data_IF_907151302786
#
_entry.id   IF_907151302786
#
_cell.length_a   1.000
_cell.length_b   1.000
_cell.length_c   1.000
_cell.angle_alpha   90.00
_cell.angle_beta   90.00
_cell.angle_gamma   90.00
#
_symmetry.space_group_name_H-M   'P 1'
#
loop_
_entity.id
_entity.type
_entity.pdbx_description
1 polymer ?
#
# COMPACT_ATOMS: atom_id res chain seq x y z
N UNK A 1 9.58 -47.43 22.80
CA UNK A 1 9.16 -47.38 21.24
C UNK A 1 10.27 -46.00 21.14
N UNK A 2 11.30 -46.32 20.87
CA UNK A 2 12.85 -45.47 20.54
C UNK A 2 11.80 -44.08 19.33
N UNK A 3 11.72 -43.29 20.09
CA UNK A 3 11.27 -42.25 19.12
C UNK A 3 12.54 -42.02 18.02
N UNK A 4 11.86 -41.67 16.88
CA UNK A 4 12.50 -40.90 15.30
C UNK A 4 12.95 -39.62 16.19
N UNK A 5 14.41 -39.60 16.17
CA UNK A 5 14.60 -38.65 16.64
C UNK A 5 14.59 -37.33 15.16
N UNK A 6 13.82 -35.96 15.28
CA UNK A 6 13.81 -34.90 13.94
C UNK A 6 15.05 -34.70 13.09
N UNK A 7 16.58 -35.05 13.62
CA UNK A 7 17.46 -34.71 13.05
C UNK A 7 18.26 -36.13 12.32
N UNK A 8 17.56 -36.93 12.38
CA UNK A 8 17.37 -38.14 11.56
C UNK A 8 17.07 -38.26 10.24
N UNK A 9 15.83 -37.97 10.31
CA UNK A 9 14.83 -37.47 9.38
C UNK A 9 16.00 -37.20 7.54
N UNK A 10 15.03 -37.58 6.59
CA UNK A 10 16.04 -37.17 5.36
C UNK A 10 15.51 -35.44 5.39
N UNK A 11 16.37 -34.87 4.30
CA UNK A 11 16.24 -33.44 3.99
C UNK A 11 15.02 -33.25 3.05
N UNK A 12 14.65 -33.99 2.40
CA UNK A 12 13.33 -33.62 1.68
C UNK A 12 11.83 -33.82 2.98
N UNK A 13 12.26 -34.37 3.77
CA UNK A 13 11.26 -34.52 4.79
C UNK A 13 11.15 -33.39 5.79
N UNK A 14 12.32 -32.76 6.15
CA UNK A 14 12.83 -31.90 6.82
C UNK A 14 12.25 -30.56 5.86
N UNK A 15 12.80 -30.84 4.39
CA UNK A 15 12.42 -29.41 3.68
C UNK A 15 10.70 -29.24 3.77
N UNK A 16 10.07 -30.55 3.56
CA UNK A 16 8.31 -30.26 3.89
C UNK A 16 7.91 -29.61 5.13
N UNK A 17 8.63 -30.54 6.14
CA UNK A 17 7.93 -29.55 7.75
C UNK A 17 8.71 -28.27 7.70
N UNK A 18 9.55 -28.13 7.22
CA UNK A 18 10.22 -26.36 6.92
C UNK A 18 9.16 -25.45 6.30
N UNK A 19 8.82 -25.80 4.77
CA UNK A 19 8.19 -25.08 4.47
C UNK A 19 6.03 -25.11 5.02
N UNK A 20 5.96 -25.72 5.92
CA UNK A 20 4.77 -25.72 6.52
C UNK A 20 4.93 -24.94 8.09
N UNK A 21 6.00 -23.94 8.16
CA UNK A 21 6.48 -23.12 9.33
C UNK A 21 5.52 -22.25 9.24
N UNK A 22 4.73 -21.63 10.08
CA UNK A 22 3.42 -20.26 10.40
C UNK A 22 4.62 -19.16 9.71
N UNK A 23 5.90 -18.94 10.25
CA UNK A 23 6.64 -17.79 10.83
C UNK A 23 7.78 -17.66 10.44
N UNK A 24 8.45 -16.67 10.02
CA UNK A 24 10.20 -16.62 9.47
C UNK A 24 10.98 -16.68 11.24
N UNK A 25 10.04 -16.30 12.35
CA UNK A 25 10.86 -16.41 13.61
C UNK A 25 10.95 -17.86 13.87
N UNK A 26 9.74 -18.62 13.64
CA UNK A 26 9.70 -20.09 13.80
C UNK A 26 10.90 -20.92 13.20
N UNK A 27 11.73 -20.61 12.17
CA UNK A 27 12.48 -21.05 11.07
C UNK A 27 13.74 -20.35 12.04
N UNK A 28 14.02 -19.42 12.23
CA UNK A 28 14.84 -18.70 12.94
C UNK A 28 15.31 -19.62 14.31
N UNK A 29 14.10 -20.38 15.17
CA UNK A 29 14.39 -21.13 16.21
C UNK A 29 14.59 -22.35 15.80
N UNK A 30 14.30 -22.52 15.29
CA UNK A 30 14.93 -23.77 14.29
C UNK A 30 15.84 -24.01 14.10
N UNK A 31 16.27 -23.06 12.98
CA UNK A 31 18.02 -22.62 12.64
C UNK A 31 18.72 -23.19 13.91
N UNK A 32 18.24 -22.70 15.01
CA UNK A 32 19.08 -22.38 16.65
C UNK A 32 19.36 -23.37 17.25
N UNK A 33 18.10 -24.49 17.19
CA UNK A 33 18.29 -25.93 17.67
C UNK A 33 19.73 -26.55 17.74
N UNK A 34 20.26 -26.80 16.58
CA UNK A 34 21.87 -27.45 16.41
C UNK A 34 22.13 -27.29 15.25
N UNK A 35 23.98 -27.75 14.95
CA UNK A 35 24.37 -27.01 13.77
C UNK A 35 23.79 -27.83 12.30
N UNK A 36 23.35 -28.93 12.38
CA UNK A 36 22.37 -29.70 11.34
C UNK A 36 21.13 -28.83 10.66
N UNK A 37 20.23 -28.57 11.57
CA UNK A 37 19.72 -27.81 11.38
C UNK A 37 19.77 -26.18 10.44
N UNK A 38 20.89 -25.97 11.54
CA UNK A 38 21.75 -24.29 10.62
C UNK A 38 22.04 -24.81 9.45
N UNK A 39 22.49 -26.00 8.93
CA UNK A 39 23.14 -26.03 7.82
C UNK A 39 22.11 -26.53 6.65
N UNK A 40 21.61 -27.41 6.76
CA UNK A 40 19.78 -27.40 6.31
C UNK A 40 19.32 -26.24 5.63
N UNK A 41 18.89 -25.10 6.60
CA UNK A 41 18.51 -24.11 6.48
C UNK A 41 19.37 -22.74 5.76
N UNK A 42 20.62 -23.33 5.75
CA UNK A 42 21.03 -22.19 5.12
C UNK A 42 21.42 -22.77 3.76
N UNK A 43 21.14 -24.42 3.09
CA UNK A 43 20.94 -24.98 2.25
C UNK A 43 19.86 -24.66 1.61
N UNK A 44 18.82 -24.31 2.09
CA UNK A 44 17.60 -24.50 1.66
C UNK A 44 16.56 -23.26 1.76
N UNK A 45 17.09 -22.07 2.17
CA UNK A 45 16.94 -20.89 2.66
C UNK A 45 15.78 -19.99 1.66
N UNK A 46 16.22 -20.09 0.48
CA UNK A 46 15.57 -19.52 -0.20
C UNK A 46 14.13 -20.18 -0.57
N UNK A 47 13.81 -21.50 -1.07
CA UNK A 47 12.42 -22.17 -0.84
C UNK A 47 12.04 -22.12 0.50
N UNK A 48 12.27 -21.92 2.00
CA UNK A 48 12.09 -22.44 2.94
C UNK A 48 11.53 -20.28 3.45
N UNK A 49 12.24 -19.76 3.28
CA UNK A 49 11.48 -18.66 3.50
C UNK A 49 10.50 -17.84 2.63
N UNK A 50 10.23 -17.81 1.19
CA UNK A 50 9.84 -17.78 0.02
C UNK A 50 8.23 -18.42 0.75
N UNK A 51 8.07 -19.65 1.22
CA UNK A 51 7.25 -20.68 1.12
C UNK A 51 6.90 -20.22 2.66
N UNK A 52 7.29 -19.82 3.38
CA UNK A 52 7.25 -19.44 5.14
C UNK A 52 6.42 -18.07 4.53
N UNK A 53 6.95 -16.74 4.05
CA UNK A 53 6.50 -15.77 3.66
C UNK A 53 5.01 -15.89 2.66
N UNK A 54 4.50 -16.75 2.22
CA UNK A 54 3.53 -17.07 1.28
C UNK A 54 2.41 -17.10 1.95
N UNK A 55 2.71 -18.07 3.21
CA UNK A 55 2.07 -18.61 4.35
C UNK A 55 1.78 -17.33 5.35
N UNK A 56 2.86 -16.76 5.76
CA UNK A 56 2.74 -16.01 6.70
C UNK A 56 1.46 -14.53 6.31
N UNK A 57 2.13 -13.72 5.16
CA UNK A 57 1.29 -12.73 4.58
C UNK A 57 0.79 -12.79 3.74
N UNK A 58 -0.38 -12.72 3.05
CA UNK A 58 -1.29 -12.67 2.15
C UNK A 58 -0.48 -12.97 0.94
N UNK A 59 -0.83 -13.94 -0.46
CA UNK A 59 -0.02 -13.82 -1.72
C UNK A 59 -0.53 -12.77 -2.38
N UNK A 60 -1.46 -12.00 -2.29
CA UNK A 60 -2.12 -10.48 -2.94
C UNK A 60 -1.44 -9.01 -2.13
N UNK A 61 -0.64 -9.41 -0.86
CA UNK A 61 0.14 -8.43 -0.01
C UNK A 61 1.38 -8.70 0.14
N UNK A 62 2.09 -9.77 -0.56
CA UNK A 62 3.25 -9.88 -0.29
C UNK A 62 4.32 -9.28 -1.32
N UNK A 63 4.08 -9.02 -2.41
CA UNK A 63 4.61 -7.93 -3.27
C UNK A 63 4.98 -6.49 -2.71
N UNK A 64 3.69 -5.89 -2.18
CA UNK A 64 3.70 -5.04 -1.36
C UNK A 64 4.65 -4.49 0.21
N UNK A 65 4.52 -6.02 0.75
CA UNK A 65 5.75 -6.05 2.04
C UNK A 65 6.85 -5.93 1.56
N UNK A 66 7.05 -6.94 0.19
CA UNK A 66 8.53 -7.20 -0.01
C UNK A 66 9.78 -5.49 -0.43
N UNK A 67 8.15 -4.73 -1.17
CA UNK A 67 8.48 -3.44 -1.61
C UNK A 67 8.86 -2.43 -0.28
N UNK A 68 8.25 -2.90 0.50
CA UNK A 68 8.54 -1.62 1.64
C UNK A 68 9.94 -2.26 2.56
N UNK A 69 10.34 -3.12 2.42
CA UNK A 69 11.02 -4.08 2.78
C UNK A 69 12.51 -3.48 2.15
N UNK A 70 12.62 -3.82 0.06
CA UNK A 70 13.60 -3.04 -0.30
C UNK A 70 13.87 -2.07 -0.06
N UNK A 71 12.39 -1.13 -0.16
CA UNK A 71 12.77 0.23 -0.38
C UNK A 71 13.72 0.66 1.21
N UNK A 72 13.41 -0.34 2.51
CA UNK A 72 13.54 0.85 3.56
C UNK A 72 15.35 -0.20 3.73
N UNK A 73 15.98 -0.75 2.89
CA UNK A 73 17.08 -1.27 2.62
C UNK A 73 18.05 0.14 2.21
N UNK A 74 17.42 0.45 1.00
CA UNK A 74 18.15 1.79 0.09
C UNK A 74 19.11 2.86 0.82
N UNK A 75 19.48 2.69 0.91
CA UNK A 75 21.34 3.54 1.61
C UNK A 75 21.43 5.04 0.83
N UNK A 76 21.14 5.13 -0.58
CA UNK A 76 20.80 6.05 -1.19
C UNK A 76 20.07 6.16 -2.20
N UNK A 77 19.20 7.07 -2.23
CA UNK A 77 17.73 7.32 -3.35
C UNK A 77 18.36 8.20 -4.57
N UNK A 78 18.13 7.29 -5.71
CA UNK A 78 18.40 7.38 -6.94
C UNK A 78 17.05 7.25 -7.96
N UNK A 79 16.78 7.81 -8.78
CA UNK A 79 15.52 8.29 -9.73
C UNK A 79 15.47 6.53 -10.57
N UNK A 80 16.76 6.11 -10.59
CA UNK A 80 16.66 4.93 -11.08
C UNK A 80 16.48 4.01 -10.13
N UNK A 81 17.04 3.79 -9.27
CA UNK A 81 16.44 3.02 -7.96
C UNK A 81 15.11 2.92 -7.50
N UNK A 82 14.82 3.93 -7.27
CA UNK A 82 12.97 4.02 -7.43
C UNK A 82 12.29 3.48 -8.42
N UNK A 83 13.00 3.18 -9.86
CA UNK A 83 12.45 3.59 -10.92
C UNK A 83 12.50 1.74 -10.98
N UNK A 84 13.67 1.12 -10.18
CA UNK A 84 13.98 -0.38 -10.34
C UNK A 84 12.86 -1.13 -9.41
N UNK A 85 13.06 -0.54 -8.15
CA UNK A 85 12.28 -1.09 -6.86
C UNK A 85 11.10 -1.33 -7.59
N UNK A 86 10.19 -0.01 -7.62
CA UNK A 86 8.86 -0.27 -8.48
C UNK A 86 8.26 -0.75 -9.66
N UNK A 87 9.61 -0.95 -10.56
CA UNK A 87 9.91 -1.53 -11.62
C UNK A 87 9.42 -3.36 -11.28
N UNK A 88 10.01 -3.91 -10.14
CA UNK A 88 9.86 -5.25 -9.70
C UNK A 88 8.80 -5.84 -9.06
N UNK A 89 8.58 -4.58 -8.17
CA UNK A 89 6.74 -5.05 -7.89
C UNK A 89 5.20 -5.09 -9.20
N UNK A 90 5.50 -5.06 -10.25
CA UNK A 90 5.11 -5.38 -11.39
C UNK A 90 4.92 -6.58 -11.76
N UNK A 91 4.07 -7.67 -10.81
CA UNK A 91 3.32 -8.81 -10.87
C UNK A 91 3.76 -9.52 -10.09
N UNK A 92 3.25 -10.85 -9.93
CA UNK A 92 2.91 -12.23 -8.93
C UNK A 92 4.11 -12.97 -9.21
N UNK A 93 5.09 -12.38 -10.27
CA UNK A 93 6.64 -13.18 -10.91
C UNK A 93 7.72 -13.06 -9.76
N UNK A 94 7.48 -11.64 -9.08
CA UNK A 94 8.50 -11.36 -7.89
C UNK A 94 9.26 -12.01 -7.32
N UNK A 95 8.48 -12.68 -6.43
CA UNK A 95 8.59 -13.46 -4.93
C UNK A 95 9.78 -14.36 -5.76
N UNK A 96 9.84 -15.29 -6.56
CA UNK A 96 10.70 -16.57 -7.22
C UNK A 96 11.50 -16.26 -7.76
N UNK A 97 12.16 -14.39 -7.62
CA UNK A 97 13.40 -14.05 -7.90
C UNK A 97 14.14 -13.56 -6.56
N UNK A 98 13.72 -13.32 -5.57
CA UNK A 98 14.06 -12.55 -4.37
C UNK A 98 15.17 -13.72 -3.39
N UNK A 99 16.43 -13.39 -3.66
CA UNK A 99 17.28 -13.96 -2.50
C UNK A 99 17.15 -14.01 -1.27
N UNK A 100 16.00 -14.62 -0.56
CA UNK A 100 15.58 -14.17 0.67
C UNK A 100 16.37 -15.09 1.65
N UNK A 101 16.95 -14.04 2.92
CA UNK A 101 17.94 -14.76 3.77
C UNK A 101 16.89 -14.65 4.27
N UNK A 102 17.17 -15.72 5.81
CA UNK A 102 16.30 -15.77 7.17
C UNK A 102 16.15 -14.60 7.97
N UNK A 103 17.29 -13.86 7.77
CA UNK A 103 17.29 -11.95 8.10
C UNK A 103 15.89 -11.51 7.50
N UNK A 104 16.44 -11.58 6.78
CA UNK A 104 15.40 -11.00 5.39
C UNK A 104 13.98 -11.10 5.37
N UNK A 105 13.24 -12.50 6.19
CA UNK A 105 12.36 -12.78 6.56
C UNK A 105 11.82 -12.67 7.88
N UNK A 106 12.26 -12.36 8.35
CA UNK A 106 12.40 -11.88 10.11
C UNK A 106 12.49 -10.23 9.73
N UNK A 107 12.89 -9.21 9.43
CA UNK A 107 12.45 -8.29 8.96
C UNK A 107 10.91 -8.09 8.37
N UNK A 108 10.69 -8.65 6.94
CA UNK A 108 9.54 -8.65 6.94
C UNK A 108 8.31 -8.89 7.44
N UNK A 109 8.53 -10.12 8.53
CA UNK A 109 7.45 -10.44 9.15
C UNK A 109 7.56 -9.05 10.33
N UNK A 110 8.89 -8.95 11.10
CA UNK A 110 8.28 -7.31 12.01
C UNK A 110 7.96 -6.32 11.16
N UNK A 111 7.90 -5.77 10.13
CA UNK A 111 7.10 -4.88 9.66
C UNK A 111 5.42 -5.30 9.37
N UNK A 112 5.50 -6.56 8.98
CA UNK A 112 3.97 -6.99 8.87
C UNK A 112 3.13 -6.83 10.11
N UNK A 113 3.53 -7.34 11.08
CA UNK A 113 3.26 -7.61 12.74
C UNK A 113 2.91 -6.38 12.81
N UNK A 114 4.04 -5.14 12.75
CA UNK A 114 3.85 -3.53 12.96
C UNK A 114 2.68 -3.18 12.31
N UNK A 115 2.29 -3.18 11.28
CA UNK A 115 1.18 -2.77 10.37
C UNK A 115 -0.05 -3.37 10.73
N UNK A 116 -0.35 -4.60 11.08
CA UNK A 116 -1.95 -5.50 11.49
C UNK A 116 -2.28 -4.72 12.46
N UNK A 117 -1.72 -4.50 13.43
CA UNK A 117 -2.69 -3.96 14.83
C UNK A 117 -3.25 -2.36 14.51
N UNK A 118 -2.17 -1.32 13.52
CA UNK A 118 -2.40 -0.37 13.37
C UNK A 118 -3.64 -0.20 12.34
N UNK A 119 -3.86 -1.52 10.97
CA UNK A 119 -4.81 -1.32 10.16
C UNK A 119 -6.32 -2.34 10.92
N UNK A 120 -5.94 -2.53 11.76
CA UNK A 120 -7.14 -3.02 12.51
C UNK A 120 -7.86 -2.22 13.49
N UNK A 121 -7.09 -1.22 14.27
CA UNK A 121 -7.88 -0.29 14.86
C UNK A 121 -7.84 1.13 13.99
N UNK A 122 -7.77 1.20 12.40
CA UNK A 122 -8.07 1.80 11.59
C UNK A 122 -9.77 1.18 11.26
N UNK A 123 -9.95 -0.07 10.81
CA UNK A 123 -10.93 -0.46 10.72
C UNK A 123 -11.99 -0.55 11.86
N UNK A 124 -11.57 -0.52 12.85
CA UNK A 124 -12.49 -0.26 13.86
C UNK A 124 -13.07 1.12 13.69
N UNK A 125 -12.29 2.08 13.72
CA UNK A 125 -12.57 3.53 14.11
C UNK A 125 -13.72 3.83 13.20
N UNK A 126 -13.51 3.54 11.51
CA UNK A 126 -13.29 3.86 10.29
C UNK A 126 -14.86 3.03 10.09
N UNK A 127 -15.26 1.99 10.58
CA UNK A 127 -16.46 1.48 10.22
C UNK A 127 -17.56 2.15 11.41
N UNK A 128 -16.80 2.51 12.71
CA UNK A 128 -17.62 3.06 13.55
C UNK A 128 -18.55 4.84 13.12
N UNK A 129 -17.33 5.63 12.56
CA UNK A 129 -17.35 6.52 11.71
C UNK A 129 -18.50 6.50 10.75
N UNK A 130 -19.08 5.75 10.09
CA UNK A 130 -19.95 5.30 9.28
C UNK A 130 -21.15 6.40 8.89
N UNK A 131 -21.57 6.86 7.67
CA UNK A 131 -22.44 7.87 7.60
C UNK A 131 -23.71 7.70 8.15
N UNK A 132 -23.78 6.35 8.57
CA UNK A 132 -25.43 5.91 8.44
C UNK A 132 -25.53 5.35 10.08
N UNK A 133 -25.62 5.88 11.33
CA UNK A 133 -24.96 5.26 13.02
C UNK A 133 -26.07 4.19 13.14
N UNK A 134 -27.56 4.18 12.73
CA UNK A 134 -27.95 2.89 13.37
C UNK A 134 -28.34 1.84 12.76
N UNK A 135 -27.46 1.31 11.68
CA UNK A 135 -27.01 0.16 11.27
C UNK A 135 -25.72 -0.09 11.56
N UNK A 136 -26.19 -1.85 12.31
CA UNK A 136 -25.06 -2.73 12.68
C UNK A 136 -24.39 -2.49 11.11
N UNK A 137 -22.86 -1.95 11.09
CA UNK A 137 -22.12 -2.60 10.17
C UNK A 137 -22.03 -3.65 9.69
N UNK A 138 -21.65 -4.41 8.30
CA UNK A 138 -21.72 -5.69 8.04
C UNK A 138 -20.44 -5.98 8.34
N UNK A 139 -19.61 -7.59 8.49
CA UNK A 139 -18.56 -8.00 8.86
C UNK A 139 -18.23 -7.42 7.16
N UNK A 140 -16.75 -6.85 7.30
CA UNK A 140 -15.67 -7.17 6.07
C UNK A 140 -15.48 -7.70 5.23
N UNK A 141 -15.39 -7.65 3.49
CA UNK A 141 -15.13 -8.71 3.15
C UNK A 141 -13.69 -8.50 3.06
N UNK A 142 -13.23 -9.66 2.50
CA UNK A 142 -11.95 -10.22 2.14
C UNK A 142 -11.30 -9.20 1.30
N UNK A 143 -11.74 -8.62 0.47
CA UNK A 143 -11.43 -7.45 -0.41
C UNK A 143 -11.06 -5.79 0.30
N UNK A 144 -12.09 -5.90 1.17
CA UNK A 144 -11.56 -4.58 1.77
C UNK A 144 -10.75 -4.90 2.79
N UNK A 145 -10.24 -5.69 3.77
CA UNK A 145 -9.57 -5.53 4.41
C UNK A 145 -8.30 -5.92 3.68
N UNK A 146 -7.60 -6.71 2.33
CA UNK A 146 -7.00 -6.45 1.58
C UNK A 146 -6.51 -5.19 1.31
N UNK A 147 -7.52 -4.19 0.74
CA UNK A 147 -7.61 -2.83 0.35
C UNK A 147 -7.14 -2.21 1.06
N UNK A 148 -7.13 -1.86 2.87
CA UNK A 148 -7.10 -1.02 3.44
C UNK A 148 -5.62 -1.66 3.58
N UNK A 149 -5.06 -2.68 3.85
CA UNK A 149 -3.87 -3.51 4.37
C UNK A 149 -3.01 -2.85 3.38
N UNK A 150 -3.15 -3.50 1.73
CA UNK A 150 -2.66 -2.38 0.32
C UNK A 150 -2.42 -1.04 0.90
N UNK A 151 -3.09 -0.30 1.36
CA UNK A 151 -3.24 1.38 1.44
C UNK A 151 -2.05 1.56 2.23
N UNK A 152 -2.40 0.97 3.31
CA UNK A 152 -0.99 1.06 4.91
C UNK A 152 0.70 0.20 3.81
N UNK A 153 0.75 -0.46 3.50
CA UNK A 153 2.22 -0.38 2.69
C UNK A 153 2.24 0.17 1.92
N UNK A 154 1.56 0.95 0.64
CA UNK A 154 1.86 2.08 -0.35
C UNK A 154 2.57 2.88 0.46
N UNK A 155 1.17 3.33 1.63
CA UNK A 155 1.74 5.01 2.77
C UNK A 155 3.00 4.69 3.23
N UNK A 156 3.68 3.07 3.61
CA UNK A 156 4.93 2.58 4.01
C UNK A 156 5.80 2.69 3.13
N UNK A 157 5.74 2.63 1.94
CA UNK A 157 6.40 2.66 0.63
C UNK A 157 7.05 3.84 0.61
N UNK A 158 5.93 4.86 0.69
CA UNK A 158 6.11 6.21 0.24
C UNK A 158 6.86 7.02 1.66
N UNK A 159 6.56 6.44 2.54
CA UNK A 159 8.02 6.94 3.64
C UNK A 159 8.67 6.44 3.35
N UNK A 160 9.35 5.03 3.46
CA UNK A 160 10.94 5.06 2.96
C UNK A 160 10.98 5.84 1.92
N UNK A 161 10.23 5.94 0.91
CA UNK A 161 11.15 6.81 -0.46
C UNK A 161 11.16 8.29 0.21
N UNK A 162 10.27 8.98 1.53
CA UNK A 162 10.73 10.45 1.89
C UNK A 162 12.01 11.36 2.06
N UNK A 163 13.06 10.11 1.79
CA UNK A 163 14.41 10.66 1.94
C UNK A 163 14.94 11.58 0.32
N UNK A 164 14.02 11.35 -0.54
CA UNK A 164 13.92 11.86 -1.93
C UNK A 164 13.09 13.26 -2.15
N UNK A 165 12.08 13.09 -1.07
CA UNK A 165 11.10 14.00 -0.88
C UNK A 165 11.27 15.80 -0.86
N UNK A 166 13.14 15.70 -1.51
CA UNK A 166 13.74 17.26 -1.44
C UNK A 166 13.56 17.44 -2.85
N UNK A 167 13.10 16.42 -3.65
CA UNK A 167 13.74 16.39 -5.41
C UNK A 167 12.94 15.89 -5.87
N UNK A 168 12.66 16.26 -7.28
CA UNK A 168 11.59 15.68 -8.52
C UNK A 168 10.71 14.80 -8.60
N UNK A 169 11.80 13.36 -7.72
CA UNK A 169 11.63 11.97 -7.30
C UNK A 169 10.32 11.90 -6.71
N UNK A 170 9.65 12.92 -6.16
CA UNK A 170 8.55 12.62 -5.67
C UNK A 170 7.35 12.89 -6.38
N UNK A 171 7.42 13.39 -7.37
CA UNK A 171 6.18 13.15 -8.47
C UNK A 171 6.48 11.76 -9.36
N UNK A 172 7.54 11.24 -8.96
CA UNK A 172 7.52 9.79 -10.49
C UNK A 172 6.72 9.23 -9.27
N UNK A 173 6.60 9.14 -8.22
CA UNK A 173 5.99 8.04 -7.38
C UNK A 173 4.56 8.67 -7.04
N UNK A 174 4.21 9.92 -6.98
CA UNK A 174 3.07 10.22 -7.20
C UNK A 174 2.00 9.73 -8.46
N UNK A 175 3.07 9.74 -9.70
CA UNK A 175 2.03 9.28 -10.57
C UNK A 175 2.07 7.81 -10.74
N UNK A 176 2.72 7.13 -9.90
CA UNK A 176 2.48 5.40 -10.11
C UNK A 176 1.15 5.05 -8.99
N UNK A 177 0.62 5.93 -8.57
CA UNK A 177 -0.55 5.26 -8.04
C UNK A 177 -1.60 6.07 -8.56
N UNK A 178 -2.96 5.73 -8.89
CA UNK A 178 -4.13 6.13 -9.33
C UNK A 178 -4.34 6.96 -8.71
N UNK A 179 -5.68 8.16 -8.92
CA UNK A 179 -5.78 9.37 -8.38
C UNK A 179 -6.55 8.02 -6.51
N UNK A 180 -7.19 7.29 -6.89
CA UNK A 180 -8.09 5.99 -6.08
C UNK A 180 -7.37 6.18 -5.01
N UNK A 181 -6.01 5.61 -5.56
CA UNK A 181 -4.86 4.70 -4.58
C UNK A 181 -4.32 5.94 -3.67
N UNK A 182 -4.00 7.02 -4.38
CA UNK A 182 -3.44 8.09 -3.71
C UNK A 182 -4.38 9.18 -2.69
N UNK A 183 -5.66 9.33 -2.92
CA UNK A 183 -6.96 9.32 -1.50
C UNK A 183 -6.77 8.28 -0.57
N UNK A 184 -6.67 6.82 -0.91
CA UNK A 184 -6.62 5.66 0.38
C UNK A 184 -5.24 6.63 1.01
N UNK A 185 -3.85 6.60 0.60
CA UNK A 185 -3.05 7.14 0.89
C UNK A 185 -3.04 8.75 1.63
N UNK A 186 -4.02 9.31 1.43
CA UNK A 186 -4.85 10.63 2.31
C UNK A 186 -5.15 10.53 3.29
N UNK A 187 -6.11 9.45 3.38
CA UNK A 187 -7.12 8.87 4.51
C UNK A 187 -6.57 8.40 5.80
N UNK A 188 -5.27 7.30 5.48
CA UNK A 188 -4.38 6.86 6.09
C UNK A 188 -3.33 7.50 7.32
N UNK A 189 -3.24 8.74 5.84
CA UNK A 189 -2.04 9.88 6.50
C UNK A 189 -2.94 10.44 7.61
N UNK A 190 -4.59 10.91 7.42
CA UNK A 190 -5.06 12.01 8.33
C UNK A 190 -5.36 10.90 9.29
N UNK A 191 -5.76 9.98 9.41
CA UNK A 191 -5.71 8.32 10.57
C UNK A 191 -4.41 8.36 11.22
N UNK A 192 -3.22 8.33 11.07
CA UNK A 192 -1.96 8.34 11.53
C UNK A 192 -1.62 9.33 12.55
N UNK A 193 -2.39 11.14 11.78
CA UNK A 193 -2.20 11.66 12.37
C UNK A 193 -2.91 12.45 14.10
N UNK A 194 -4.36 12.23 13.38
CA UNK A 194 -5.06 11.95 14.34
C UNK A 194 -4.70 11.37 15.58
N UNK A 195 -4.86 9.94 15.21
CA UNK A 195 -4.45 9.02 16.62
C UNK A 195 -2.84 9.08 17.22
N UNK A 196 -1.69 9.74 16.43
CA UNK A 196 -0.87 10.17 17.04
C UNK A 196 -0.98 11.41 18.19
N UNK A 197 -1.77 12.44 17.74
CA UNK A 197 -2.40 13.15 18.65
C UNK A 197 -3.10 12.31 20.23
N UNK A 198 -3.90 11.53 19.71
CA UNK A 198 -4.61 11.17 20.45
C UNK A 198 -4.06 10.36 21.75
N UNK A 199 -3.08 9.43 21.06
CA UNK A 199 -2.33 8.47 22.21
C UNK A 199 -0.79 9.07 22.58
N UNK A 200 -0.44 10.29 22.54
CA UNK A 200 0.21 11.06 22.69
C UNK A 200 1.46 9.97 22.53
N UNK A 201 2.79 10.22 23.67
CA UNK A 201 4.32 9.65 23.21
C UNK A 201 3.91 7.67 23.74
N UNK A 202 3.07 7.88 24.69
CA UNK A 202 2.44 5.86 24.68
C UNK A 202 2.59 4.87 23.51
N UNK A 203 1.90 6.12 22.04
CA UNK A 203 1.58 5.14 20.84
C UNK A 203 3.31 5.20 20.12
N UNK A 204 4.39 5.29 20.62
CA UNK A 204 5.52 4.81 20.03
C UNK A 204 5.86 3.18 20.12
N UNK A 205 4.52 3.04 19.54
CA UNK A 205 5.40 1.35 18.81
C UNK A 205 7.20 1.96 18.01
N UNK A 206 7.90 0.69 18.20
CA UNK A 206 9.02 1.11 17.45
C UNK A 206 9.14 1.27 16.10
N UNK A 207 8.41 1.67 15.40
CA UNK A 207 8.41 2.29 14.34
C UNK A 207 9.50 3.91 14.16
N UNK A 208 10.34 3.93 15.04
CA UNK A 208 11.33 4.25 15.94
C UNK A 208 11.09 5.99 15.85
N UNK A 209 11.04 6.64 16.78
CA UNK A 209 11.19 7.95 17.09
C UNK A 209 12.71 8.80 16.02
N UNK A 210 13.08 8.01 15.51
CA UNK A 210 14.86 8.45 14.53
C UNK A 210 13.87 8.87 13.14
N UNK A 211 12.60 7.95 13.01
CA UNK A 211 11.89 7.91 11.34
C UNK A 211 10.85 9.04 11.49
N UNK A 212 10.48 9.60 12.02
CA UNK A 212 8.80 10.21 12.25
C UNK A 212 9.43 11.72 12.87
N UNK A 213 10.04 12.38 12.50
CA UNK A 213 10.42 13.46 13.27
C UNK A 213 11.12 14.74 11.97
N UNK A 214 10.77 15.84 11.95
CA UNK A 214 9.94 16.41 11.56
C UNK A 214 9.89 17.16 10.67
N UNK A 215 8.35 16.22 9.23
CA UNK A 215 7.46 17.00 8.38
C UNK A 215 6.83 16.67 8.57
N UNK A 216 5.56 17.83 8.92
CA UNK A 216 4.44 18.01 9.56
C UNK A 216 3.61 17.58 8.36
N UNK A 217 3.12 15.87 8.75
CA UNK A 217 2.40 15.15 7.67
C UNK A 217 1.11 16.39 6.78
N UNK A 218 0.87 17.56 7.76
CA UNK A 218 0.20 18.39 6.66
C UNK A 218 1.19 18.82 5.67
N UNK A 219 2.24 18.93 5.84
CA UNK A 219 2.95 19.18 4.55
C UNK A 219 3.11 18.31 3.06
N UNK A 220 2.98 16.98 3.86
CA UNK A 220 2.76 15.95 2.83
C UNK A 220 1.44 15.78 2.27
N UNK A 221 0.51 15.98 3.57
CA UNK A 221 -1.04 16.08 2.67
C UNK A 221 -1.32 17.59 1.52
N UNK A 222 -0.46 18.10 2.08
CA UNK A 222 -0.52 19.90 1.35
C UNK A 222 0.33 19.43 0.17
N UNK A 223 1.29 18.56 0.15
CA UNK A 223 2.11 17.96 -1.42
C UNK A 223 1.10 16.85 -2.19
N UNK A 224 0.73 16.11 -1.62
CA UNK A 224 -0.45 15.56 -2.30
C UNK A 224 -1.53 16.02 -2.64
N UNK A 225 -2.25 17.13 -1.74
CA UNK A 225 -3.20 17.87 -2.34
C UNK A 225 -2.39 19.29 -3.32
N UNK A 226 -1.02 19.43 -3.20
CA UNK A 226 -0.87 20.26 -4.52
C UNK A 226 -0.90 19.45 -5.33
N UNK A 227 -0.16 18.38 -5.52
CA UNK A 227 -0.01 17.44 -6.63
C UNK A 227 -1.18 17.37 -7.34
N UNK A 228 -2.69 17.17 -6.89
CA UNK A 228 -4.02 16.99 -7.20
C UNK A 228 -4.26 18.40 -8.16
N UNK A 229 -3.75 19.13 -7.49
CA UNK A 229 -4.44 20.76 -8.41
C UNK A 229 -2.86 21.48 -8.81
N UNK A 230 -1.51 20.36 -9.27
CA UNK A 230 -1.19 20.84 -10.17
C UNK A 230 -1.38 20.76 -11.48
N UNK A 231 -1.41 21.65 -12.41
CA UNK A 231 -1.27 21.83 -13.78
C UNK A 231 -1.32 20.37 -14.48
N UNK A 232 -0.20 20.28 -14.12
CA UNK A 232 0.15 18.82 -14.94
C UNK A 232 -0.64 17.37 -14.62
N UNK A 233 -1.54 17.26 -13.61
CA UNK A 233 -2.54 16.27 -13.45
C UNK A 233 -3.57 16.99 -14.28
N UNK A 234 -4.27 18.05 -14.68
CA UNK A 234 -4.61 18.48 -15.58
C UNK A 234 -4.87 18.33 -17.06
N UNK A 235 -3.83 18.45 -17.43
CA UNK A 235 -3.13 18.28 -18.75
C UNK A 235 -2.68 16.72 -18.95
N UNK A 236 -2.30 15.84 -18.03
CA UNK A 236 -2.64 14.47 -17.87
C UNK A 236 -4.18 13.29 -18.37
N UNK A 237 -4.97 14.06 -17.37
CA UNK A 237 -6.20 13.72 -17.81
C UNK A 237 -7.18 14.50 -18.73
N UNK A 238 -6.62 15.59 -19.11
CA UNK A 238 -7.21 16.33 -20.62
C UNK A 238 -6.59 14.81 -21.78
N UNK A 239 -5.85 15.26 -21.66
CA UNK A 239 -5.29 13.97 -22.55
C UNK A 239 -5.57 12.57 -23.02
N UNK A 240 -6.22 12.18 -21.47
CA UNK A 240 -7.14 10.73 -22.14
C UNK A 240 -8.57 11.45 -22.39
N UNK A 241 -8.83 12.26 -23.07
CA UNK A 241 -10.19 12.88 -23.20
C UNK A 241 -9.89 13.47 -24.67
N UNK A 242 -8.63 13.63 -25.38
CA UNK A 242 -8.33 14.23 -26.39
C UNK A 242 -7.51 13.79 -27.19
N UNK A 243 -8.12 12.83 -27.54
CA UNK A 243 -7.63 11.85 -28.47
C UNK A 243 -7.96 12.86 -30.42
N UNK A 244 -8.46 13.86 -29.78
CA UNK A 244 -8.79 14.59 -31.38
C UNK A 244 -8.47 16.23 -31.44
N UNK A 245 -7.99 16.96 -30.62
CA UNK A 245 -7.14 18.34 -30.89
C UNK A 245 -6.06 18.26 -30.36
N UNK A 246 -4.68 18.76 -31.49
CA UNK A 246 -3.96 19.21 -31.00
C UNK A 246 -3.80 19.90 -30.05
N UNK A 247 -2.87 19.94 -29.39
CA UNK A 247 -2.19 21.08 -28.59
C UNK A 247 -0.54 20.71 -28.35
N UNK A 248 -0.27 21.51 -28.55
CA UNK A 248 1.49 21.93 -28.36
C UNK A 248 2.21 22.35 -27.35
N UNK A 249 2.78 21.61 -26.26
CA UNK A 249 3.30 21.93 -24.98
C UNK A 249 4.42 23.13 -25.21
N UNK A 250 4.07 23.71 -24.04
CA UNK A 250 4.88 24.89 -24.08
C UNK A 250 6.07 25.20 -22.98
N UNK A 251 5.76 24.31 -21.84
CA UNK A 251 6.84 24.14 -20.68
C UNK A 251 7.96 22.52 -20.59
N UNK A 252 9.00 22.56 -20.84
CA UNK A 252 10.31 21.68 -20.84
C UNK A 252 10.01 20.91 -19.66
N UNK A 253 9.65 21.47 -18.62
CA UNK A 253 9.33 19.71 -17.01
C UNK A 253 8.12 19.01 -17.20
N UNK A 254 7.46 19.72 -18.09
CA UNK A 254 5.95 19.42 -18.30
C UNK A 254 5.94 18.30 -19.39
N UNK A 255 7.15 18.43 -20.67
CA UNK A 255 6.93 17.64 -21.55
C UNK A 255 7.95 16.67 -21.18
N UNK A 256 9.03 16.78 -20.13
CA UNK A 256 9.55 15.34 -19.65
C UNK A 256 8.63 14.68 -18.62
N UNK A 257 8.01 15.18 -18.44
CA UNK A 257 6.87 14.59 -17.05
C UNK A 257 5.75 13.96 -17.61
N UNK A 258 5.10 14.49 -18.94
CA UNK A 258 4.22 13.89 -19.62
C UNK A 258 4.72 12.31 -20.24
N UNK A 259 6.10 12.27 -21.15
CA UNK A 259 6.94 11.65 -22.01
C UNK A 259 7.32 10.47 -20.95
N UNK A 260 7.90 11.07 -19.93
CA UNK A 260 8.28 10.18 -18.57
C UNK A 260 7.19 9.26 -18.20
N UNK A 261 5.70 10.09 -18.13
CA UNK A 261 4.18 9.52 -18.03
C UNK A 261 3.81 8.04 -18.81
N UNK A 262 3.88 8.85 -19.97
CA UNK A 262 3.47 7.51 -20.88
C UNK A 262 4.05 6.97 -21.57
N UNK A 263 5.90 6.95 -21.65
CA UNK A 263 6.45 6.03 -21.36
C UNK A 263 6.84 5.02 -20.37
N UNK A 264 6.03 5.31 -18.99
CA UNK A 264 5.77 4.81 -17.57
C UNK A 264 5.00 4.07 -17.33
N UNK A 265 3.60 4.28 -18.44
CA UNK A 265 2.43 4.25 -18.58
C UNK A 265 2.55 2.83 -19.26
N UNK A 266 2.96 3.18 -20.70
CA UNK A 266 2.62 2.15 -21.93
C UNK A 266 4.16 1.06 -21.60
N UNK A 267 5.07 1.27 -20.93
CA UNK A 267 6.20 0.38 -21.20
C UNK A 267 6.36 -0.21 -20.32
N UNK A 268 4.70 -0.20 -18.98
CA UNK A 268 4.92 -0.58 -17.81
C UNK A 268 3.52 -1.04 -17.33
N UNK A 269 2.90 -0.86 -17.98
CA UNK A 269 1.79 -1.08 -17.65
C UNK A 269 0.77 -1.60 -15.57
N UNK A 270 0.63 -0.42 -15.42
CA UNK A 270 -0.22 -0.24 -14.38
C UNK A 270 0.35 -1.01 -13.01
N UNK A 271 1.32 -0.08 -12.08
CA UNK A 271 2.02 -0.86 -11.07
C UNK A 271 1.81 -2.12 -10.07
N UNK A 272 0.30 -2.07 -10.04
CA UNK A 272 -0.67 -3.13 -9.19
C UNK A 272 -1.82 -3.33 -10.12
N UNK A 273 -1.89 -4.97 -10.39
CA UNK A 273 -3.33 -5.37 -10.96
C UNK A 273 -4.49 -4.65 -9.91
N UNK A 274 -5.28 -3.73 -11.50
CA UNK A 274 -6.15 -2.64 -10.94
C UNK A 274 -7.28 -3.39 -9.86
N UNK A 275 -7.74 -3.20 -9.08
CA UNK A 275 -8.57 -3.71 -8.07
C UNK A 275 -10.06 -3.64 -9.22
N UNK A 276 -10.55 -4.63 -9.13
CA UNK A 276 -11.51 -5.36 -10.20
C UNK A 276 -12.80 -4.87 -9.98
N UNK A 277 -12.44 -4.71 -8.43
CA UNK A 277 -13.99 -3.50 -7.65
C UNK A 277 -13.96 -2.43 -7.88
N UNK A 278 -14.81 -1.82 -8.33
CA UNK A 278 -15.41 -0.60 -8.81
C UNK A 278 -15.89 0.93 -7.84
N UNK A 279 -15.77 0.33 -6.31
CA UNK A 279 -16.21 0.81 -5.19
C UNK A 279 -15.56 2.09 -5.15
N UNK A 280 -13.75 2.07 -4.98
CA UNK A 280 -12.79 3.41 -4.73
C UNK A 280 -13.39 4.09 -5.27
N UNK A 281 -13.14 4.30 -6.89
CA UNK A 281 -13.67 4.55 -7.98
C UNK A 281 -14.72 4.94 -7.99
N UNK A 282 -15.45 4.86 -8.14
CA UNK A 282 -16.93 5.40 -7.92
C UNK A 282 -17.75 6.03 -6.69
N UNK A 283 -16.61 5.87 -5.37
CA UNK A 283 -16.54 6.80 -4.11
C UNK A 283 -15.96 7.52 -4.30
N UNK A 284 -14.82 7.76 -4.89
CA UNK A 284 -14.10 8.77 -5.11
C UNK A 284 -14.71 10.15 -5.84
N UNK A 285 -15.57 9.23 -7.14
CA UNK A 285 -15.72 10.34 -8.05
C UNK A 285 -17.40 10.96 -7.41
N UNK A 286 -17.92 10.05 -6.84
CA UNK A 286 -19.04 10.56 -5.84
C UNK A 286 -18.82 11.65 -4.98
N UNK A 287 -17.46 11.40 -3.93
CA UNK A 287 -16.94 12.52 -3.35
C UNK A 287 -16.31 13.78 -4.13
N UNK A 288 -16.03 13.61 -5.12
CA UNK A 288 -15.21 14.78 -5.54
C UNK A 288 -16.16 15.23 -6.94
N UNK A 289 -17.64 14.90 -7.11
CA UNK A 289 -18.67 15.14 -8.19
C UNK A 289 -18.73 16.74 -8.62
N UNK A 290 -18.93 17.50 -7.24
CA UNK A 290 -18.79 19.10 -7.12
C UNK A 290 -17.33 19.51 -7.08
N UNK A 291 -16.29 18.94 -7.29
CA UNK A 291 -15.67 19.71 -6.64
C UNK A 291 -14.94 20.32 -8.22
N UNK A 292 -14.60 21.46 -8.35
CA UNK A 292 -13.86 22.65 -10.49
C UNK A 292 -12.50 22.33 -9.16
N UNK A 293 -11.83 22.04 -10.08
CA UNK A 293 -10.31 21.80 -10.52
C UNK A 293 -9.59 22.70 -9.44
N UNK A 294 -9.71 23.86 -9.12
CA UNK A 294 -9.19 24.79 -8.45
C UNK A 294 -9.35 24.95 -7.00
N UNK A 295 -10.72 24.14 -6.25
CA UNK A 295 -11.31 24.60 -5.18
C UNK A 295 -10.30 23.87 -3.99
N UNK A 296 -9.21 23.74 -3.94
CA UNK A 296 -8.14 23.48 -2.77
C UNK A 296 -8.81 23.54 -1.07
N UNK A 297 -10.19 24.50 -0.54
CA UNK A 297 -10.50 24.72 0.28
C UNK A 297 -11.51 23.62 0.16
N UNK A 298 -12.04 23.15 -1.08
CA UNK A 298 -12.98 21.80 -1.12
C UNK A 298 -12.66 20.58 -0.47
N UNK A 299 -10.98 20.41 -0.65
CA UNK A 299 -10.12 19.45 -0.46
C UNK A 299 -9.74 19.00 1.39
N UNK A 300 -10.47 20.22 1.85
CA UNK A 300 -10.61 20.15 3.90
C UNK A 300 -11.92 19.97 3.75
N UNK A 301 -13.24 20.07 2.90
CA UNK A 301 -14.32 19.60 3.39
C UNK A 301 -14.77 18.07 3.25
N UNK A 302 -13.33 17.32 2.77
CA UNK A 302 -13.68 15.88 2.29
C UNK A 302 -12.83 15.25 3.83
N UNK A 303 -12.32 16.24 4.60
CA UNK A 303 -12.14 15.51 6.47
C UNK A 303 -12.92 14.60 6.47
N UNK A 304 -14.39 14.66 7.02
CA UNK A 304 -15.31 14.08 7.61
C UNK A 304 -15.75 13.34 6.91
N UNK A 305 -15.35 12.65 5.41
CA UNK A 305 -15.55 12.00 4.60
C UNK A 305 -14.26 10.46 4.46
N UNK A 306 -13.28 11.25 4.84
CA UNK A 306 -11.83 10.45 4.92
C UNK A 306 -12.04 10.09 6.52
N UNK A 307 -12.30 10.49 7.35
CA UNK A 307 -12.64 9.72 8.62
C UNK A 307 -12.92 8.17 8.76
N UNK A 308 -14.12 8.22 8.26
CA UNK A 308 -15.02 6.97 7.78
C UNK A 308 -14.09 6.21 6.38
N UNK A 309 -13.10 6.77 6.48
CA UNK A 309 -12.44 5.49 4.48
C UNK A 309 -13.11 5.78 3.44
N UNK A 310 -14.39 6.56 3.05
CA UNK A 310 -15.01 6.58 1.79
C UNK A 310 -14.66 5.24 0.62
N UNK A 311 -12.88 6.07 0.72
CA UNK A 311 -12.13 5.31 -0.85
C UNK A 311 -11.84 3.68 -0.63
N UNK A 312 -11.80 3.38 0.62
CA UNK A 312 -11.73 1.90 1.05
C UNK A 312 -12.43 0.57 1.23
N UNK A 313 -13.79 1.49 0.76
CA UNK A 313 -14.54 -0.21 0.98
C UNK A 313 -15.27 -0.32 -0.72
N UNK A 314 -15.67 -1.61 -0.47
CA UNK A 314 -16.15 -2.28 -1.75
C UNK A 314 -17.82 -1.67 -2.36
N UNK A 315 -17.77 -1.51 -3.67
CA UNK A 315 -18.86 -1.19 -4.41
C UNK A 315 -20.23 -1.91 -3.64
N UNK A 316 -20.39 -2.99 -3.25
CA UNK A 316 -21.14 -3.75 -2.54
C UNK A 316 -22.21 -2.96 -1.24
N UNK A 317 -20.73 -2.46 -0.53
CA UNK A 317 -21.06 -1.76 1.10
C UNK A 317 -21.27 -0.12 0.66
N UNK A 318 -20.82 0.23 -0.31
CA UNK A 318 -21.14 1.96 -0.43
C UNK A 318 -22.72 1.76 -1.19
N UNK A 319 -23.07 0.59 -1.70
CA UNK A 319 -24.15 0.81 -3.06
C UNK A 319 -25.45 0.63 -1.49
N UNK A 320 -25.18 -0.76 -1.06
CA UNK A 320 -26.41 -1.63 0.02
C UNK A 320 -26.39 -1.15 1.09
N UNK A 321 -25.34 -1.03 1.59
CA UNK A 321 -25.46 -0.49 3.26
C UNK A 321 -25.42 1.19 3.53
N UNK A 322 -24.54 1.70 2.58
CA UNK A 322 -24.56 3.19 2.52
C UNK A 322 -25.11 3.93 2.09
N UNK A 323 -25.85 3.49 0.41
CA UNK A 323 -26.73 4.24 -0.42
C UNK A 323 -26.00 5.24 -0.76
N UNK A 324 -24.52 5.01 -1.11
CA UNK A 324 -23.91 6.50 -1.44
C UNK A 324 -23.78 6.51 -2.75
N UNK A 325 -23.68 5.01 -3.29
CA UNK A 325 -23.54 5.01 -4.84
C UNK A 325 -24.32 4.29 -5.23
N UNK A 326 -25.89 4.77 -6.17
CA UNK A 326 -26.74 4.09 -6.53
C UNK A 326 -27.29 4.59 -8.07
N UNK A 327 -28.12 3.67 -8.88
CA UNK A 327 -28.36 4.20 -10.28
C UNK A 327 -29.15 5.59 -9.91
N UNK A 328 -28.41 6.84 -10.84
CA UNK A 328 -29.07 7.83 -11.17
C UNK A 328 -30.99 7.78 -11.68
N UNK A 329 -30.91 6.34 -12.19
CA UNK A 329 -32.28 6.06 -13.19
C UNK A 329 -33.22 5.55 -11.44
N UNK A 330 -33.11 5.75 -10.64
CA UNK A 330 -33.73 5.64 -9.08
C UNK A 330 -34.46 6.62 -9.03
N UNK A 331 -33.91 8.26 -8.35
CA UNK A 331 -33.97 9.30 -8.03
C UNK A 331 -34.86 10.28 -9.50
N UNK A 332 -34.96 9.74 -10.75
CA UNK A 332 -35.93 10.39 -11.51
C UNK A 332 -37.64 9.78 -11.78
N UNK A 333 -37.60 9.10 -11.09
CA UNK A 333 -38.85 8.24 -10.50
C UNK A 333 -39.66 8.99 -9.58
N UNK A 334 -38.87 9.62 -8.19
CA UNK A 334 -39.93 10.01 -7.27
C UNK A 334 -40.01 11.42 -7.65
#
# INVERSE_FOLDING_TARGET
MAGIMLETLPAEVLLEIGTHLDRPSTLASFMSLNSRFYAFVKLHQETLVTEILNNFVSPELLPQALAVFEASNVVSWTPERTTHIISQFKGTKYIKRAKLSVKDGLNIQQRHEKILPIVTEFLRLALVQHPKPLVQPKPLSKNEKLRVERAFYRFELCEACKELTRSSVTHVILFLFSDTDLEQMVIITEFIQETKHWYGKKWEWDLTAAWMAPISSKAWTKRVVSFFSSPILEHSRSSHRHETLGFEWTDSTDLAVAEVKSNLVESYGGFIPPDTDKGPKNAWRWAHKFMKHHDLNKLITLEHRRSWGYALWDEQRLRDEWGLIGSVEQKRGQ
#
